data_IF_414710307170
#
_entry.id   IF_414710307170
#
_cell.length_a   1.000
_cell.length_b   1.000
_cell.length_c   1.000
_cell.angle_alpha   90.00
_cell.angle_beta   90.00
_cell.angle_gamma   90.00
#
_symmetry.space_group_name_H-M   'P 1'
#
loop_
_entity.id
_entity.type
_entity.pdbx_description
1 polymer ?
#
# COMPACT_ATOMS: atom_id res chain seq x y z
N UNK A 1 -82.50 -0.51 20.44
CA UNK A 1 -81.11 0.17 20.55
C UNK A 1 -79.94 -0.10 19.63
N UNK A 2 -78.83 -0.06 18.39
CA UNK A 2 -78.26 -0.75 17.78
C UNK A 2 -76.84 0.18 17.72
N UNK A 3 -76.52 -0.76 17.77
CA UNK A 3 -74.70 0.15 18.50
C UNK A 3 -73.97 -0.13 16.63
N UNK A 4 -73.84 0.61 16.00
CA UNK A 4 -73.10 0.80 15.49
C UNK A 4 -71.19 0.81 15.42
N UNK A 5 -70.60 -0.36 15.66
CA UNK A 5 -69.23 -0.42 15.67
C UNK A 5 -68.59 -0.37 14.46
N UNK A 6 -67.91 1.34 14.47
CA UNK A 6 -66.86 1.98 13.38
C UNK A 6 -66.01 0.98 13.66
N UNK A 7 -65.46 -0.08 12.52
CA UNK A 7 -64.06 -0.74 12.26
C UNK A 7 -63.13 0.32 11.30
N UNK A 8 -62.15 1.19 12.38
CA UNK A 8 -61.41 1.84 11.69
C UNK A 8 -60.54 1.09 11.51
N UNK A 9 -60.21 0.76 9.51
CA UNK A 9 -59.28 -0.07 8.87
C UNK A 9 -58.22 0.81 8.94
N UNK A 10 -57.54 0.62 9.77
CA UNK A 10 -55.78 0.93 9.73
C UNK A 10 -54.87 0.76 8.74
N UNK A 11 -54.84 1.36 7.88
CA UNK A 11 -54.17 0.52 6.41
C UNK A 11 -52.80 0.96 7.07
N UNK A 12 -51.83 0.48 7.30
CA UNK A 12 -50.67 0.41 7.26
C UNK A 12 -49.79 0.14 6.18
N UNK A 13 -49.40 1.42 5.40
CA UNK A 13 -49.03 1.19 4.18
C UNK A 13 -47.48 0.79 4.43
N UNK A 14 -46.95 -0.41 4.42
CA UNK A 14 -45.31 -0.57 4.62
C UNK A 14 -44.73 -0.13 3.28
N UNK A 15 -44.31 1.15 3.06
CA UNK A 15 -43.32 1.60 2.30
C UNK A 15 -42.22 0.76 2.73
N UNK A 16 -42.21 -0.28 1.69
CA UNK A 16 -40.72 -0.96 1.44
C UNK A 16 -40.31 -0.14 0.60
N UNK A 17 -39.02 0.26 0.88
CA UNK A 17 -38.14 1.22 0.73
C UNK A 17 -37.43 0.53 0.10
N UNK A 18 -37.07 0.05 -1.10
CA UNK A 18 -35.99 -0.14 -1.92
C UNK A 18 -35.36 0.56 -1.77
N UNK A 19 -33.96 0.25 -0.97
CA UNK A 19 -33.00 0.91 -0.62
C UNK A 19 -31.93 0.57 -1.72
N UNK A 20 -32.13 1.40 -2.89
CA UNK A 20 -31.52 1.82 -4.02
C UNK A 20 -29.62 1.27 -3.56
N UNK A 21 -29.23 0.77 -3.45
CA UNK A 21 -27.79 0.25 -3.61
C UNK A 21 -26.83 1.29 -4.14
N UNK A 22 -26.84 2.74 -3.67
CA UNK A 22 -26.07 3.65 -4.06
C UNK A 22 -25.11 3.37 -3.91
N UNK A 23 -23.47 3.43 -4.81
CA UNK A 23 -22.42 3.65 -5.01
C UNK A 23 -21.92 4.42 -4.54
N UNK A 24 -20.52 4.64 -3.21
CA UNK A 24 -20.31 6.09 -2.64
C UNK A 24 -19.10 5.63 -3.18
N UNK A 25 -18.09 6.76 -3.45
CA UNK A 25 -16.59 6.20 -3.84
C UNK A 25 -16.15 7.50 -3.50
N UNK A 26 -15.47 7.44 -2.37
CA UNK A 26 -14.81 8.35 -1.80
C UNK A 26 -13.13 8.45 -2.08
N UNK A 27 -12.38 9.56 -2.23
CA UNK A 27 -11.00 9.71 -2.36
C UNK A 27 -10.79 10.33 -1.12
N UNK A 28 -9.70 9.47 -0.53
CA UNK A 28 -8.75 10.08 0.61
C UNK A 28 -7.64 10.12 0.54
N UNK A 29 -6.36 10.81 1.27
CA UNK A 29 -5.14 10.78 1.19
C UNK A 29 -4.51 9.10 1.77
N UNK A 30 -3.46 9.11 0.90
CA UNK A 30 -2.99 8.15 1.03
C UNK A 30 -1.84 7.92 2.34
N UNK A 31 -1.31 6.76 2.59
CA UNK A 31 -0.71 6.89 4.46
C UNK A 31 0.50 7.69 4.07
N UNK A 32 1.07 8.10 3.06
CA UNK A 32 2.18 9.25 3.38
C UNK A 32 1.63 10.60 2.84
N UNK A 33 0.03 10.67 2.85
CA UNK A 33 -0.42 11.77 2.86
C UNK A 33 -0.51 12.59 1.54
N UNK A 34 -0.41 11.73 0.72
CA UNK A 34 -0.44 12.17 -0.90
C UNK A 34 -2.36 11.89 -1.16
N UNK A 35 -2.57 13.45 -2.27
CA UNK A 35 -3.98 13.01 -2.56
C UNK A 35 -3.97 12.57 -4.00
N UNK A 36 -4.12 12.13 -4.37
CA UNK A 36 -4.33 11.38 -5.80
C UNK A 36 -5.63 12.18 -6.85
N UNK A 37 -5.81 12.23 -8.07
CA UNK A 37 -7.12 12.22 -8.69
C UNK A 37 -7.89 11.07 -8.80
N UNK A 38 -9.52 11.34 -8.81
CA UNK A 38 -9.98 10.10 -9.28
C UNK A 38 -11.29 10.79 -10.27
N UNK A 39 -11.59 10.05 -11.30
CA UNK A 39 -12.32 10.49 -12.31
C UNK A 39 -13.35 9.20 -12.47
N UNK A 40 -14.70 9.93 -11.93
CA UNK A 40 -15.96 8.86 -12.25
C UNK A 40 -17.09 9.11 -12.89
N UNK A 41 -16.76 8.02 -13.91
CA UNK A 41 -17.64 8.14 -15.29
C UNK A 41 -18.99 7.49 -15.30
N UNK A 42 -20.44 7.74 -15.30
CA UNK A 42 -20.80 6.44 -16.03
C UNK A 42 -21.76 6.96 -17.58
N UNK A 43 -22.68 6.14 -17.96
CA UNK A 43 -22.96 6.86 -19.53
C UNK A 43 -23.59 8.03 -19.73
N UNK A 44 -23.81 8.91 -18.56
CA UNK A 44 -24.91 10.21 -18.62
C UNK A 44 -23.98 11.43 -18.29
N UNK A 45 -22.54 10.96 -17.58
CA UNK A 45 -21.98 11.94 -17.29
C UNK A 45 -20.39 11.60 -16.53
N UNK A 46 -19.07 12.49 -16.04
CA UNK A 46 -18.33 12.47 -15.42
C UNK A 46 -18.16 13.25 -14.31
N UNK A 47 -17.40 13.03 -13.33
CA UNK A 47 -17.22 14.11 -12.22
C UNK A 47 -15.88 13.44 -11.93
N UNK A 48 -14.82 14.80 -11.50
CA UNK A 48 -13.69 14.52 -10.63
C UNK A 48 -13.41 14.59 -9.36
N UNK A 49 -12.66 13.91 -8.43
CA UNK A 49 -12.32 14.15 -7.38
C UNK A 49 -11.24 14.31 -7.14
N UNK A 50 -10.54 15.42 -6.93
CA UNK A 50 -9.06 15.79 -6.24
C UNK A 50 -8.43 16.04 -5.36
N UNK A 51 -9.41 15.97 -4.20
CA UNK A 51 -9.77 16.77 -2.77
C UNK A 51 -9.79 15.65 -1.81
N UNK A 52 -8.73 15.29 -0.79
CA UNK A 52 -9.28 14.07 -0.02
C UNK A 52 -10.42 14.77 1.16
N UNK A 53 -11.02 13.56 1.48
CA UNK A 53 -12.68 13.52 2.20
C UNK A 53 -13.87 13.75 1.42
N UNK A 54 -13.44 13.68 0.13
CA UNK A 54 -14.89 14.02 -0.69
C UNK A 54 -15.12 12.92 -1.15
N UNK A 55 -16.50 12.67 -1.52
CA UNK A 55 -17.23 11.69 -2.11
C UNK A 55 -18.21 12.26 -3.31
N UNK A 56 -18.36 11.07 -4.42
CA UNK A 56 -19.57 10.71 -5.50
C UNK A 56 -20.10 9.66 -5.15
N UNK A 57 -21.43 9.90 -5.35
CA UNK A 57 -22.63 9.10 -5.33
C UNK A 57 -23.07 8.58 -6.65
N UNK A 58 -23.10 7.22 -6.87
CA UNK A 58 -23.34 6.98 -8.28
C UNK A 58 -24.92 5.82 -8.01
N UNK A 59 -26.30 6.53 -8.32
CA UNK A 59 -27.51 5.63 -8.56
C UNK A 59 -27.75 4.21 -8.91
N UNK A 60 -27.22 4.71 -10.06
CA UNK A 60 -27.27 3.55 -11.30
C UNK A 60 -25.90 4.02 -12.65
N UNK A 61 -25.58 3.50 -13.34
CA UNK A 61 -25.15 3.23 -14.96
C UNK A 61 -25.81 4.42 -15.73
N UNK A 62 -27.15 4.73 -15.52
CA UNK A 62 -27.69 5.66 -16.53
C UNK A 62 -28.13 7.02 -15.71
N UNK A 63 -27.62 7.21 -14.67
CA UNK A 63 -27.39 8.44 -13.68
C UNK A 63 -26.30 8.90 -14.25
N UNK A 64 -26.16 10.41 -13.94
CA UNK A 64 -24.84 11.28 -13.94
C UNK A 64 -23.78 11.00 -12.55
N UNK A 65 -23.02 11.01 -12.12
CA UNK A 65 -22.84 10.92 -10.75
C UNK A 65 -23.07 12.49 -10.45
N UNK A 66 -22.88 12.35 -9.07
CA UNK A 66 -23.48 13.22 -8.65
C UNK A 66 -22.18 14.44 -8.20
N UNK A 67 -22.44 15.67 -8.10
CA UNK A 67 -20.95 16.74 -7.57
C UNK A 67 -19.93 16.27 -6.37
N UNK A 68 -19.01 16.38 -6.17
CA UNK A 68 -18.14 15.95 -5.78
C UNK A 68 -18.53 16.75 -3.98
N UNK A 69 -18.92 16.08 -2.94
CA UNK A 69 -18.97 16.75 -1.71
C UNK A 69 -18.30 16.02 -0.57
N UNK A 70 -18.11 17.27 0.38
CA UNK A 70 -17.74 16.46 1.89
C UNK A 70 -18.08 15.27 2.17
N UNK A 71 -17.63 14.82 2.96
CA UNK A 71 -17.86 13.73 3.46
C UNK A 71 -17.48 13.78 5.06
N UNK A 72 -17.35 13.39 6.59
CA UNK A 72 -16.90 13.32 7.57
C UNK A 72 -16.33 12.24 7.67
N UNK A 73 -15.65 12.22 8.64
CA UNK A 73 -14.32 11.38 8.72
C UNK A 73 -15.02 10.03 9.79
N UNK A 74 -16.66 10.60 10.58
CA UNK A 74 -17.12 9.68 11.14
C UNK A 74 -17.99 8.70 10.46
N UNK A 75 -18.37 9.38 9.34
CA UNK A 75 -19.34 8.54 8.47
C UNK A 75 -18.92 7.75 7.13
N UNK A 76 -17.25 8.04 7.36
CA UNK A 76 -16.28 7.33 6.58
C UNK A 76 -15.85 6.03 7.13
N UNK A 77 -15.79 6.96 7.94
CA UNK A 77 -15.26 5.43 8.99
C UNK A 77 -16.44 4.12 9.30
N UNK A 78 -17.81 5.14 9.15
CA UNK A 78 -18.76 3.82 9.62
C UNK A 78 -18.95 3.23 8.37
N UNK A 79 -18.77 3.54 7.27
CA UNK A 79 -19.23 3.02 5.65
C UNK A 79 -18.14 2.17 5.53
N UNK A 80 -16.81 2.53 5.92
CA UNK A 80 -15.53 1.49 5.62
C UNK A 80 -14.99 1.02 6.50
N UNK A 81 -15.86 0.41 7.72
CA UNK A 81 -14.61 0.22 9.06
C UNK A 81 -14.44 -0.92 9.06
N UNK A 82 -15.35 -1.81 8.10
CA UNK A 82 -15.23 -3.46 7.76
C UNK A 82 -13.91 -3.41 6.94
N UNK A 83 -13.93 -2.64 5.71
CA UNK A 83 -12.80 -2.85 4.52
C UNK A 83 -11.71 -1.87 5.14
N UNK A 84 -11.39 -1.12 6.07
CA UNK A 84 -10.00 -0.25 7.03
C UNK A 84 -9.67 -1.12 7.90
N UNK A 85 -10.34 -2.28 8.79
CA UNK A 85 -9.88 -3.33 9.52
C UNK A 85 -9.15 -4.25 8.98
N UNK A 86 -9.44 -4.44 7.68
CA UNK A 86 -8.70 -5.53 6.34
C UNK A 86 -7.46 -4.64 5.91
N UNK A 87 -7.69 -3.72 6.06
CA UNK A 87 -6.47 -3.28 4.96
C UNK A 87 -5.16 -3.68 5.23
N UNK A 88 -4.04 -4.16 4.46
CA UNK A 88 -2.71 -4.35 4.81
C UNK A 88 -2.09 -3.23 5.63
N UNK A 89 -1.19 -3.68 6.68
CA UNK A 89 -0.32 -2.79 6.80
C UNK A 89 0.31 -2.14 5.77
N UNK A 90 0.96 -1.06 5.82
CA UNK A 90 2.31 -0.53 4.77
C UNK A 90 3.70 -1.35 5.29
N UNK A 91 3.83 -2.07 3.97
CA UNK A 91 5.28 -2.31 4.23
C UNK A 91 6.86 -1.68 5.15
N UNK A 92 7.24 -2.08 5.45
CA UNK A 92 8.67 -1.47 6.35
C UNK A 92 9.48 -1.44 5.37
N UNK A 93 10.08 -0.66 4.72
CA UNK A 93 11.32 -0.53 4.15
C UNK A 93 12.32 -0.41 4.72
N UNK A 94 14.21 -1.01 5.12
CA UNK A 94 15.04 -0.47 5.51
C UNK A 94 16.19 -0.90 4.50
N UNK A 95 17.07 0.27 4.23
CA UNK A 95 18.00 0.20 3.56
C UNK A 95 19.64 0.24 3.81
N UNK A 96 20.12 -0.45 3.61
CA UNK A 96 21.30 -1.51 4.16
C UNK A 96 22.25 -1.28 3.04
N UNK A 97 23.68 -0.42 3.13
CA UNK A 97 24.55 -0.22 2.50
C UNK A 97 25.59 -0.89 2.96
N UNK A 98 26.89 -0.75 1.85
CA UNK A 98 28.03 -1.84 1.70
C UNK A 98 28.96 -0.79 2.20
N UNK A 99 30.30 -1.32 2.77
CA UNK A 99 31.41 -0.45 2.86
C UNK A 99 31.91 -0.13 1.11
N UNK A 100 32.55 0.50 0.97
CA UNK A 100 33.07 0.48 -0.39
C UNK A 100 34.26 -0.70 -0.70
N UNK A 101 33.98 -0.93 -2.11
CA UNK A 101 34.47 -2.02 -2.96
C UNK A 101 34.44 -3.89 -1.95
N UNK A 102 33.34 -3.81 -1.04
CA UNK A 102 32.96 -4.88 -0.18
C UNK A 102 31.44 -5.54 -0.60
N UNK A 103 31.54 -6.61 0.40
CA UNK A 103 29.81 -7.54 0.31
C UNK A 103 29.78 -6.73 2.10
N UNK A 104 30.78 -6.67 3.00
CA UNK A 104 30.89 -6.29 4.23
C UNK A 104 29.73 -4.88 4.68
N UNK A 105 28.77 -5.02 5.40
CA UNK A 105 27.52 -3.92 5.86
C UNK A 105 28.79 -2.93 6.37
N UNK A 106 27.97 -1.67 6.23
CA UNK A 106 28.59 -0.97 7.17
C UNK A 106 28.25 -1.01 8.26
N UNK A 107 28.74 -0.17 9.59
CA UNK A 107 28.55 -0.34 11.05
C UNK A 107 26.90 0.29 11.54
N UNK A 108 26.54 1.14 10.63
CA UNK A 108 25.01 1.66 10.68
C UNK A 108 24.13 0.29 10.24
N UNK A 109 24.63 -0.08 8.93
CA UNK A 109 23.64 -1.24 8.60
C UNK A 109 23.81 -2.34 9.06
N UNK A 110 24.59 -2.98 9.63
CA UNK A 110 24.73 -4.01 10.54
C UNK A 110 23.95 -3.75 12.01
N UNK A 111 23.84 -2.99 12.70
CA UNK A 111 22.59 -2.56 13.62
C UNK A 111 21.37 -2.15 12.98
N UNK A 112 20.81 -2.22 12.07
CA UNK A 112 19.75 -2.32 11.56
C UNK A 112 18.87 -3.74 11.23
N UNK A 113 19.99 -4.73 11.49
CA UNK A 113 19.53 -6.23 11.19
C UNK A 113 18.58 -6.14 12.27
N UNK A 114 19.17 -6.08 13.62
CA UNK A 114 18.24 -5.68 14.82
C UNK A 114 16.99 -5.52 14.88
N UNK A 115 16.96 -4.38 14.01
CA UNK A 115 15.63 -3.71 13.92
C UNK A 115 14.64 -4.37 13.26
N UNK A 116 15.30 -4.55 11.82
CA UNK A 116 14.46 -5.96 11.04
C UNK A 116 13.18 -6.57 11.64
N UNK A 117 14.63 -7.72 12.46
CA UNK A 117 14.35 -8.76 13.17
C UNK A 117 13.03 -8.33 14.03
N UNK A 118 13.05 -7.28 14.89
CA UNK A 118 11.90 -6.70 15.63
C UNK A 118 10.98 -6.80 14.64
N UNK A 119 10.94 -5.99 13.43
CA UNK A 119 9.90 -5.14 12.64
C UNK A 119 9.08 -6.79 12.48
N UNK A 120 9.85 -7.87 11.60
CA UNK A 120 9.32 -9.00 11.34
C UNK A 120 8.51 -9.83 12.24
N UNK A 121 8.89 -10.04 13.68
CA UNK A 121 8.21 -9.94 15.13
C UNK A 121 6.92 -9.74 15.39
N UNK A 122 7.01 -8.55 15.31
CA UNK A 122 6.16 -7.50 15.62
C UNK A 122 4.88 -7.55 14.60
N UNK A 123 5.38 -7.55 13.29
CA UNK A 123 4.20 -7.66 12.10
C UNK A 123 4.02 -9.25 12.02
N UNK A 124 4.27 -9.87 12.83
CA UNK A 124 4.14 -11.83 12.29
C UNK A 124 4.35 -11.71 11.09
N UNK A 125 5.22 -11.00 9.98
CA UNK A 125 5.37 -11.58 8.73
C UNK A 125 6.32 -12.26 8.39
N UNK A 126 5.43 -13.17 7.12
CA UNK A 126 5.65 -14.43 6.52
C UNK A 126 6.41 -13.58 4.99
N UNK A 127 6.73 -12.47 4.52
CA UNK A 127 6.63 -12.01 3.42
C UNK A 127 7.59 -11.03 3.68
N UNK A 128 9.08 -11.10 3.30
CA UNK A 128 10.44 -10.47 3.45
C UNK A 128 10.98 -10.35 2.10
N UNK A 129 11.02 -9.81 1.65
CA UNK A 129 11.69 -9.20 0.36
C UNK A 129 13.62 -8.66 1.03
N UNK A 130 14.31 -9.51 0.14
CA UNK A 130 15.58 -8.92 0.27
C UNK A 130 16.05 -8.24 -0.85
N UNK A 131 16.01 -6.87 -1.49
CA UNK A 131 16.75 -6.58 -3.11
C UNK A 131 18.01 -6.18 -3.27
N UNK A 132 18.53 -6.87 -3.68
CA UNK A 132 20.14 -6.21 -4.04
C UNK A 132 20.28 -5.02 -5.38
N UNK A 133 20.89 -3.88 -5.18
CA UNK A 133 21.08 -2.87 -5.94
C UNK A 133 22.59 -2.65 -5.98
N UNK A 134 22.60 -2.15 -7.16
CA UNK A 134 24.12 -1.46 -7.49
C UNK A 134 24.13 -0.29 -8.10
N UNK A 135 25.62 0.88 -7.97
CA UNK A 135 25.14 1.93 -9.07
C UNK A 135 25.72 1.49 -10.48
N UNK A 136 26.02 2.59 -11.36
CA UNK A 136 25.74 1.93 -12.70
C UNK A 136 27.34 2.00 -12.95
N UNK A 137 28.42 1.72 -11.84
CA UNK A 137 29.56 2.01 -12.44
C UNK A 137 29.93 0.25 -12.94
N UNK A 138 30.99 0.04 -14.53
CA UNK A 138 30.54 -1.62 -14.90
C UNK A 138 29.98 -2.23 -15.72
N UNK A 139 29.65 -3.52 -15.94
CA UNK A 139 28.53 -3.56 -16.60
C UNK A 139 27.61 -3.97 -15.96
N UNK A 140 26.93 -4.54 -16.48
CA UNK A 140 25.00 -4.76 -16.44
C UNK A 140 25.57 -6.58 -15.74
N UNK A 141 26.01 -7.19 -16.52
CA UNK A 141 25.84 -8.54 -15.83
C UNK A 141 26.94 -8.50 -14.86
N UNK A 142 27.82 -7.80 -14.75
CA UNK A 142 28.56 -7.61 -13.29
C UNK A 142 28.06 -7.67 -12.16
N UNK A 143 27.02 -6.13 -12.45
CA UNK A 143 25.98 -5.76 -11.21
C UNK A 143 25.31 -6.55 -11.03
N UNK A 144 24.50 -7.32 -11.86
CA UNK A 144 23.49 -8.08 -11.55
C UNK A 144 24.09 -9.02 -10.27
N UNK A 145 25.20 -9.59 -11.20
CA UNK A 145 25.71 -10.60 -9.54
C UNK A 145 26.58 -9.94 -8.56
N UNK A 146 26.47 -8.86 -8.62
CA UNK A 146 27.48 -8.08 -7.45
C UNK A 146 25.62 -7.56 -6.40
N UNK A 147 24.63 -7.32 -6.82
CA UNK A 147 23.49 -6.92 -6.21
C UNK A 147 23.43 -8.54 -5.89
N UNK A 148 23.25 -9.91 -5.87
CA UNK A 148 22.62 -11.37 -6.27
C UNK A 148 23.57 -11.28 -4.67
N UNK A 149 24.85 -11.06 -4.48
CA UNK A 149 25.67 -11.69 -3.44
C UNK A 149 25.47 -10.91 -2.11
N UNK A 150 25.29 -9.27 -3.01
CA UNK A 150 24.56 -8.38 -1.20
C UNK A 150 23.78 -8.96 -1.10
N UNK A 151 22.66 -9.06 -1.94
CA UNK A 151 20.95 -9.80 -0.96
C UNK A 151 21.71 -11.03 -0.18
N UNK A 152 22.05 -12.10 -0.54
CA UNK A 152 22.80 -12.88 0.15
C UNK A 152 23.56 -12.64 0.96
N UNK A 153 24.31 -11.66 1.69
CA UNK A 153 24.81 -11.38 2.97
C UNK A 153 23.70 -10.85 3.73
N UNK A 154 22.45 -10.06 3.38
CA UNK A 154 21.78 -10.16 4.07
C UNK A 154 20.45 -10.83 4.49
N UNK A 155 20.19 -12.14 3.36
CA UNK A 155 19.80 -13.11 4.01
C UNK A 155 20.48 -13.84 4.78
N UNK A 156 21.70 -14.17 4.90
CA UNK A 156 22.17 -15.19 5.38
C UNK A 156 21.88 -14.75 7.24
N UNK A 157 22.18 -12.83 7.34
CA UNK A 157 22.29 -12.96 8.32
C UNK A 157 20.91 -12.52 8.96
N UNK A 158 19.37 -12.43 8.71
CA UNK A 158 18.25 -12.78 8.46
C UNK A 158 17.76 -13.61 9.10
N UNK A 159 18.61 -15.46 8.31
CA UNK A 159 18.34 -16.46 8.49
C UNK A 159 18.90 -16.96 9.94
N UNK A 160 20.04 -16.42 10.12
CA UNK A 160 20.72 -16.51 10.99
C UNK A 160 19.95 -16.07 12.75
N UNK A 161 19.43 -14.82 12.42
CA UNK A 161 18.96 -14.00 13.46
C UNK A 161 16.94 -14.78 13.69
N UNK A 162 17.04 -16.40 13.09
CA UNK A 162 16.01 -17.11 13.23
C UNK A 162 14.80 -16.57 12.59
N UNK A 163 15.02 -15.86 11.58
CA UNK A 163 13.63 -15.86 10.75
C UNK A 163 13.63 -16.87 9.48
N UNK A 164 12.59 -17.54 9.13
CA UNK A 164 12.48 -18.61 8.64
C UNK A 164 12.68 -18.86 6.64
N UNK A 165 13.90 -19.10 6.76
CA UNK A 165 14.22 -19.24 5.03
C UNK A 165 13.14 -19.23 4.12
N UNK A 166 11.75 -19.90 4.36
CA UNK A 166 10.56 -20.11 3.53
C UNK A 166 10.15 -18.65 3.20
N UNK A 167 10.02 -17.54 4.62
CA UNK A 167 9.30 -16.32 4.32
C UNK A 167 10.05 -15.55 3.85
N UNK A 168 11.60 -15.65 3.44
CA UNK A 168 12.77 -14.79 3.03
C UNK A 168 12.43 -15.04 1.06
N UNK A 169 12.82 -13.97 0.34
CA UNK A 169 12.35 -13.60 -1.04
C UNK A 169 13.85 -12.91 -1.50
N UNK A 170 14.82 -13.53 -1.98
CA UNK A 170 15.44 -12.79 -3.01
C UNK A 170 15.53 -12.36 -4.31
N UNK A 171 15.56 -11.24 -4.40
CA UNK A 171 15.30 -10.26 -5.52
C UNK A 171 16.55 -9.38 -5.76
N UNK A 172 17.10 -9.26 -6.96
CA UNK A 172 18.55 -8.59 -7.53
C UNK A 172 17.99 -8.05 -8.55
N UNK A 173 17.65 -6.22 -8.59
CA UNK A 173 17.89 -5.46 -9.91
C UNK A 173 19.54 -5.26 -10.60
N UNK A 174 19.93 -5.20 -10.29
CA UNK A 174 22.28 -4.63 -10.70
C UNK A 174 21.61 -3.57 -10.42
N UNK A 175 22.00 -2.51 -11.36
CA UNK A 175 22.18 -1.18 -11.90
C UNK A 175 20.21 -0.46 -12.44
N UNK A 176 19.72 -1.46 -12.56
CA UNK A 176 18.09 -1.38 -13.27
C UNK A 176 17.28 -0.69 -12.52
N UNK A 177 17.41 -0.50 -10.94
CA UNK A 177 16.30 -0.05 -10.40
C UNK A 177 17.39 1.08 -9.45
N UNK A 178 17.62 1.96 -9.96
CA UNK A 178 18.62 3.35 -8.98
C UNK A 178 17.84 3.92 -8.05
N UNK A 179 18.24 4.42 -6.71
CA UNK A 179 17.33 5.64 -6.03
C UNK A 179 17.80 6.44 -6.10
N UNK A 180 19.10 7.06 -7.24
CA UNK A 180 19.11 8.03 -7.46
C UNK A 180 19.60 7.61 -8.92
N UNK A 181 18.83 8.58 -9.82
CA UNK A 181 19.05 8.64 -11.14
C UNK A 181 20.89 8.96 -11.75
N UNK A 182 21.55 7.73 -12.42
CA UNK A 182 22.47 8.32 -12.99
C UNK A 182 22.95 8.12 -14.39
N UNK A 183 23.63 8.60 -15.11
CA UNK A 183 24.12 8.09 -16.33
C UNK A 183 25.01 6.51 -16.07
N UNK A 184 25.47 6.05 -17.17
CA UNK A 184 26.06 5.06 -17.15
C UNK A 184 28.04 5.38 -16.89
N UNK A 185 28.51 4.11 -16.03
CA UNK A 185 29.61 4.39 -15.70
C UNK A 185 29.81 5.87 -14.46
N UNK A 186 28.65 6.11 -13.90
CA UNK A 186 28.65 6.75 -12.79
C UNK A 186 28.90 6.20 -11.22
N UNK A 187 29.92 6.34 -10.31
CA UNK A 187 29.25 5.45 -9.23
C UNK A 187 28.39 6.62 -8.62
N UNK A 188 27.53 6.23 -7.69
CA UNK A 188 25.82 6.60 -6.57
C UNK A 188 26.20 6.20 -5.44
N UNK A 189 27.05 6.58 -4.35
CA UNK A 189 26.68 5.21 -3.20
C UNK A 189 25.32 4.96 -2.66
N UNK A 190 24.31 5.83 -2.63
CA UNK A 190 23.35 5.73 -2.34
C UNK A 190 22.67 4.41 -3.36
N UNK A 191 22.87 4.31 -4.43
CA UNK A 191 22.61 3.29 -5.30
C UNK A 191 23.27 1.62 -5.12
N UNK A 192 23.99 2.02 -4.19
CA UNK A 192 24.82 0.38 -3.75
C UNK A 192 24.41 0.37 -2.18
N UNK A 193 23.34 -0.45 -2.34
CA UNK A 193 22.40 -1.20 -0.84
C UNK A 193 21.54 -2.30 -1.50
N UNK A 194 20.89 -2.79 -0.28
CA UNK A 194 19.83 -3.95 -0.66
C UNK A 194 19.09 -3.40 0.50
N UNK A 195 17.67 -3.48 -0.31
CA UNK A 195 16.58 -3.11 0.67
C UNK A 195 16.16 -4.12 1.30
N UNK A 196 15.33 -4.29 2.45
CA UNK A 196 14.63 -5.07 2.95
C UNK A 196 13.30 -4.23 3.25
N UNK A 197 12.37 -4.96 2.60
CA UNK A 197 11.14 -4.72 2.64
C UNK A 197 10.08 -5.98 3.91
N UNK A 198 9.52 -5.61 4.57
CA UNK A 198 8.55 -6.30 5.64
C UNK A 198 7.17 -6.14 5.44
N UNK A 199 6.43 -7.02 4.97
CA UNK A 199 4.94 -6.49 4.81
C UNK A 199 4.05 -7.40 5.95
#
# INVERSE_FOLDING_TARGET
MTRTILLALFLVTMLAGCATKENLIVLDKTADGTVGALQVSTDKGSQVLAESGTAVRIENRDTSPSPPAPITSEESQRLFADALQVHPLMPESFLLYFKLNSNELTDESQRLIATIVAAVQRRQSKDISVIGHTDRLGSDEHNRRLSMERAKVVYNLLSAASIAESDITIIYHGEGNPLVPTADNVAEPRNRRVEVMVR
#
